data_IF_406864705679
#
_entry.id   IF_406864705679
#
_cell.length_a   1.000
_cell.length_b   1.000
_cell.length_c   1.000
_cell.angle_alpha   90.00
_cell.angle_beta   90.00
_cell.angle_gamma   90.00
#
_symmetry.space_group_name_H-M   'P 1'
#
loop_
_entity.id
_entity.type
_entity.pdbx_description
1 polymer ?
#
# COMPACT_ATOMS: atom_id res chain seq x y z
N UNK A 1 42.46 8.31 -5.26
CA UNK A 1 42.48 8.55 -6.50
C UNK A 1 41.41 7.78 -6.96
N UNK A 2 39.90 8.70 -7.84
CA UNK A 2 39.31 8.04 -8.07
C UNK A 2 39.32 7.78 -9.63
N UNK A 3 38.07 7.27 -9.87
CA UNK A 3 37.20 6.91 -11.31
C UNK A 3 37.67 5.47 -11.47
N UNK A 4 36.72 4.93 -12.61
CA UNK A 4 35.02 5.04 -13.16
C UNK A 4 34.78 3.65 -13.97
N UNK A 5 33.40 3.63 -13.33
CA UNK A 5 32.63 2.65 -13.89
C UNK A 5 31.54 2.28 -13.24
N UNK A 6 30.99 3.39 -13.49
CA UNK A 6 29.70 3.90 -13.57
C UNK A 6 29.35 3.12 -14.57
N UNK A 7 29.17 1.52 -14.70
CA UNK A 7 28.13 1.07 -15.88
C UNK A 7 26.65 1.13 -15.69
N UNK A 8 26.06 2.77 -16.18
CA UNK A 8 25.18 3.03 -16.69
C UNK A 8 24.51 2.08 -17.10
N UNK A 9 23.38 1.44 -16.56
CA UNK A 9 22.70 0.34 -17.17
C UNK A 9 21.58 0.89 -18.30
N UNK A 10 21.50 0.22 -19.13
CA UNK A 10 20.95 0.99 -20.02
C UNK A 10 19.22 0.59 -19.84
N UNK A 11 19.06 -0.18 -18.74
CA UNK A 11 17.85 -0.08 -18.15
C UNK A 11 17.95 0.87 -17.35
N UNK A 12 18.55 1.91 -16.59
CA UNK A 12 18.43 3.05 -16.32
C UNK A 12 17.78 4.40 -16.76
N UNK A 13 17.50 4.38 -18.04
CA UNK A 13 16.98 5.50 -18.79
C UNK A 13 15.17 4.87 -18.76
N UNK A 14 15.06 3.87 -18.28
CA UNK A 14 13.67 2.73 -18.04
C UNK A 14 13.27 3.15 -16.68
N UNK A 15 14.26 3.57 -15.91
CA UNK A 15 13.71 3.81 -14.54
C UNK A 15 13.18 5.20 -15.06
N UNK A 16 11.49 5.24 -15.20
CA UNK A 16 10.63 6.33 -15.26
C UNK A 16 10.79 6.04 -13.35
N UNK A 17 10.85 7.07 -12.61
CA UNK A 17 9.77 7.20 -11.23
C UNK A 17 8.29 7.13 -11.51
N UNK A 18 8.45 5.67 -11.40
CA UNK A 18 6.77 4.93 -11.42
C UNK A 18 6.27 5.45 -9.94
N UNK A 19 7.29 5.32 -9.10
CA UNK A 19 7.26 5.90 -8.01
C UNK A 19 6.54 7.22 -7.49
N UNK A 20 7.45 8.24 -8.50
CA UNK A 20 6.68 9.42 -8.05
C UNK A 20 5.04 9.23 -8.67
N UNK A 21 4.84 8.93 -10.00
CA UNK A 21 3.20 9.16 -10.18
C UNK A 21 2.62 8.02 -9.47
N UNK A 22 3.27 6.75 -9.23
CA UNK A 22 2.34 6.00 -7.87
C UNK A 22 2.13 6.70 -7.00
N UNK A 23 3.25 7.39 -6.08
CA UNK A 23 3.00 8.20 -4.80
C UNK A 23 1.76 9.15 -4.93
N UNK A 24 1.81 9.77 -6.32
CA UNK A 24 0.99 10.76 -6.04
C UNK A 24 -0.24 10.09 -6.24
N UNK A 25 -0.93 9.19 -7.04
CA UNK A 25 -1.84 8.42 -6.92
C UNK A 25 -2.15 7.68 -6.13
N UNK A 26 -1.77 7.29 -5.04
CA UNK A 26 -1.32 6.60 -3.69
C UNK A 26 -2.34 7.62 -2.64
N UNK A 27 -1.60 9.50 -2.56
CA UNK A 27 -1.74 9.83 -2.13
C UNK A 27 -2.99 10.79 -2.23
N UNK A 28 -3.25 10.77 -3.86
CA UNK A 28 -5.07 11.49 -4.10
C UNK A 28 -5.92 10.30 -3.85
N UNK A 29 -5.60 9.12 -3.91
CA UNK A 29 -6.84 7.97 -3.62
C UNK A 29 -6.67 7.66 -2.12
N UNK A 30 -5.58 7.97 -1.26
CA UNK A 30 -5.84 7.56 0.07
C UNK A 30 -5.98 8.56 1.15
N UNK A 31 -5.77 10.22 0.42
CA UNK A 31 -5.72 11.45 1.03
C UNK A 31 -7.18 12.04 2.01
N UNK A 32 -8.39 11.44 0.86
CA UNK A 32 -9.42 11.31 1.24
C UNK A 32 -10.45 10.07 2.26
N UNK A 33 -9.44 9.16 2.47
CA UNK A 33 -9.56 8.01 3.46
C UNK A 33 -8.86 7.97 4.47
N UNK A 34 -7.82 8.32 4.79
CA UNK A 34 -6.39 8.00 5.35
C UNK A 34 -5.63 9.03 5.67
N UNK A 35 -5.59 9.38 6.36
CA UNK A 35 -4.12 10.38 7.01
C UNK A 35 -3.13 9.79 7.23
N UNK A 36 -2.00 10.47 7.16
CA UNK A 36 -0.98 9.80 7.82
C UNK A 36 -0.08 10.57 8.88
N UNK A 37 -0.43 10.23 10.19
CA UNK A 37 0.35 11.00 11.66
C UNK A 37 1.56 11.27 11.25
N UNK A 38 2.18 12.37 11.08
CA UNK A 38 3.96 12.67 11.27
C UNK A 38 4.87 12.41 12.18
N UNK A 39 4.08 12.60 13.81
CA UNK A 39 4.52 12.04 14.35
C UNK A 39 4.53 10.57 15.10
N UNK A 40 3.53 9.84 14.55
CA UNK A 40 3.71 8.77 14.56
C UNK A 40 4.32 7.70 13.48
N UNK A 41 3.69 7.89 12.54
CA UNK A 41 3.64 7.00 11.70
C UNK A 41 2.53 6.20 10.96
N UNK A 42 1.33 6.47 12.22
CA UNK A 42 0.20 5.42 12.23
C UNK A 42 -1.16 6.13 11.19
N UNK A 43 -1.71 5.32 10.65
CA UNK A 43 -2.65 5.69 10.08
C UNK A 43 -4.29 6.57 11.02
N UNK A 44 -4.62 7.85 10.59
CA UNK A 44 -5.78 7.99 11.14
C UNK A 44 -6.82 7.68 9.95
N UNK A 45 -7.83 7.27 10.71
CA UNK A 45 -8.92 6.96 9.55
C UNK A 45 -9.50 8.02 9.64
N UNK A 46 -10.14 7.90 8.59
CA UNK A 46 -11.70 9.24 8.35
C UNK A 46 -12.13 8.58 8.63
N UNK A 47 -13.44 9.14 8.74
CA UNK A 47 -14.96 8.82 8.45
C UNK A 47 -15.82 8.49 7.28
N UNK A 48 -14.65 9.31 6.30
CA UNK A 48 -15.33 8.50 4.79
C UNK A 48 -14.44 6.71 4.37
N UNK A 49 -13.57 6.58 5.47
CA UNK A 49 -12.85 5.26 5.18
C UNK A 49 -13.78 4.19 5.86
N UNK A 50 -14.10 4.60 7.61
CA UNK A 50 -15.24 4.08 8.05
C UNK A 50 -16.41 3.66 7.06
N UNK A 51 -17.08 4.48 6.11
CA UNK A 51 -17.96 4.59 5.24
C UNK A 51 -17.73 3.54 3.94
N UNK A 52 -16.66 3.17 4.03
CA UNK A 52 -16.48 2.09 2.77
C UNK A 52 -16.33 0.73 3.45
N UNK A 53 -16.94 -0.29 2.57
CA UNK A 53 -16.80 -1.58 2.75
C UNK A 53 -15.18 -2.28 2.72
N UNK A 54 -15.66 -3.29 3.94
CA UNK A 54 -13.88 -4.10 4.75
C UNK A 54 -13.23 -3.96 3.43
N UNK A 55 -13.01 -4.38 2.23
CA UNK A 55 -12.61 -4.80 0.86
C UNK A 55 -11.80 -3.34 0.66
N UNK A 56 -12.51 -2.63 1.16
CA UNK A 56 -12.01 -0.76 0.05
C UNK A 56 -10.85 -0.50 1.05
N UNK A 57 -11.40 -0.63 2.40
CA UNK A 57 -10.71 -0.46 3.77
C UNK A 57 -9.73 -0.90 3.76
N UNK A 58 -9.54 -2.60 3.61
CA UNK A 58 -8.16 -3.20 3.55
C UNK A 58 -7.49 -2.52 1.89
N UNK A 59 -7.71 -2.87 0.99
CA UNK A 59 -7.08 -1.89 -0.42
C UNK A 59 -6.52 -1.04 0.30
N UNK A 60 -7.29 0.29 1.09
CA UNK A 60 -6.32 1.52 1.51
C UNK A 60 -5.48 1.48 2.80
N UNK A 61 -5.65 0.70 3.21
CA UNK A 61 -4.26 0.19 4.06
C UNK A 61 -3.38 -0.61 3.42
N UNK A 62 -3.40 -1.35 2.66
CA UNK A 62 -2.29 -2.19 1.79
C UNK A 62 -1.80 -0.80 1.34
N UNK A 63 -2.09 0.15 0.43
CA UNK A 63 -1.77 1.39 -0.65
C UNK A 63 -1.35 2.53 0.55
N UNK A 64 -2.02 2.59 1.70
CA UNK A 64 -1.30 3.57 3.22
C UNK A 64 0.19 3.07 3.61
N UNK A 65 0.42 1.10 3.89
CA UNK A 65 1.90 1.09 4.19
C UNK A 65 2.49 1.17 3.01
N UNK A 66 2.42 0.93 1.61
CA UNK A 66 3.11 1.52 0.43
C UNK A 66 3.39 2.78 0.41
N UNK A 67 2.62 3.71 0.40
CA UNK A 67 3.19 4.96 0.70
C UNK A 67 4.02 5.35 2.09
N UNK A 68 3.57 4.27 3.14
CA UNK A 68 5.39 4.56 4.23
C UNK A 68 6.51 4.25 3.74
N UNK A 69 6.30 2.82 3.32
CA UNK A 69 7.37 2.64 2.09
C UNK A 69 8.30 3.33 1.29
N UNK A 70 7.31 4.39 0.58
CA UNK A 70 8.03 5.21 -0.23
C UNK A 70 8.10 6.64 0.14
N UNK A 71 8.22 6.53 1.47
CA UNK A 71 8.47 7.98 2.28
C UNK A 71 9.33 7.29 3.57
N UNK A 72 10.10 6.27 3.25
CA UNK A 72 11.45 5.91 3.99
C UNK A 72 10.46 5.84 5.24
N UNK A 73 9.43 5.77 5.87
CA UNK A 73 9.14 5.69 7.15
C UNK A 73 8.79 4.50 7.38
N UNK A 74 9.33 4.13 7.02
CA UNK A 74 8.99 2.16 7.77
C UNK A 74 10.29 1.99 8.64
N UNK A 75 10.25 1.43 9.60
CA UNK A 75 11.10 1.05 10.33
C UNK A 75 12.30 0.18 9.53
N UNK A 76 13.67 0.09 10.01
CA UNK A 76 15.04 -0.89 8.73
C UNK A 76 14.05 -2.44 9.40
N UNK A 77 13.65 -2.68 10.72
CA UNK A 77 13.18 -4.34 10.75
C UNK A 77 11.34 -3.93 10.39
N UNK A 78 10.78 -3.08 9.78
CA UNK A 78 9.55 -3.77 9.60
C UNK A 78 9.37 -3.63 8.40
N UNK A 79 8.43 -4.49 7.82
CA UNK A 79 8.04 -5.41 6.49
C UNK A 79 7.25 -4.63 5.77
N UNK A 80 7.23 -4.31 4.77
CA UNK A 80 5.70 -3.67 4.06
C UNK A 80 4.88 -4.44 3.87
N UNK A 81 4.89 -5.64 3.95
CA UNK A 81 3.44 -6.47 3.87
C UNK A 81 3.28 -6.22 5.47
N UNK A 82 1.90 -6.63 6.02
CA UNK A 82 1.72 -7.21 7.37
C UNK A 82 0.49 -8.47 7.32
N UNK A 83 0.67 -8.98 8.57
CA UNK A 83 -0.45 -10.13 8.39
C UNK A 83 -2.18 -9.79 8.44
N UNK A 84 -2.85 -10.67 8.19
CA UNK A 84 -4.52 -10.47 8.43
C UNK A 84 -4.90 -9.78 9.24
N UNK A 85 -4.50 -10.18 10.71
CA UNK A 85 -4.48 -9.95 11.83
C UNK A 85 -4.19 -8.48 12.22
N UNK A 86 -3.57 -7.75 12.04
CA UNK A 86 -3.17 -6.54 11.83
C UNK A 86 -3.77 -5.22 11.15
N UNK A 87 -4.31 -6.04 9.63
CA UNK A 87 -5.67 -5.48 8.96
C UNK A 87 -7.10 -5.69 9.68
N UNK A 88 -7.09 -6.68 9.85
CA UNK A 88 -8.02 -7.04 10.91
C UNK A 88 -8.50 -6.14 12.51
N UNK A 89 -7.46 -5.54 13.07
CA UNK A 89 -7.82 -5.17 14.06
C UNK A 89 -7.50 -3.50 13.84
N UNK A 90 -7.55 -3.03 12.83
CA UNK A 90 -7.12 -1.81 12.43
C UNK A 90 -8.70 -1.16 11.73
N UNK A 91 -9.46 -2.23 11.03
CA UNK A 91 -10.56 -2.22 10.91
C UNK A 91 -11.87 -2.82 11.53
N UNK A 92 -11.59 -3.35 12.87
CA UNK A 92 -12.48 -4.43 13.38
C UNK A 92 -13.30 -5.04 12.90
N UNK A 93 -12.18 -5.87 12.02
CA UNK A 93 -13.07 -7.38 11.73
C UNK A 93 -12.51 -8.27 11.77
N UNK A 94 -13.16 -9.62 11.37
CA UNK A 94 -12.08 -11.09 11.27
C UNK A 94 -11.08 -10.85 10.31
N UNK A 95 -10.59 -11.50 10.92
CA UNK A 95 -9.03 -12.44 10.37
C UNK A 95 -9.38 -13.17 9.18
N UNK A 96 -10.40 -13.72 8.85
CA UNK A 96 -11.30 -14.09 8.07
C UNK A 96 -11.64 -13.16 6.83
N UNK A 97 -12.33 -12.59 7.17
CA UNK A 97 -12.66 -11.20 6.27
C UNK A 97 -11.68 -10.30 5.37
N UNK A 98 -10.44 -10.43 6.00
CA UNK A 98 -9.33 -9.90 5.69
C UNK A 98 -8.50 -11.02 4.50
N UNK A 99 -8.59 -12.43 4.95
CA UNK A 99 -8.14 -13.17 4.11
C UNK A 99 -8.82 -13.53 2.95
N UNK A 100 -10.37 -13.76 2.85
CA UNK A 100 -11.37 -13.63 1.84
C UNK A 100 -11.11 -12.41 1.03
N UNK A 101 -11.47 -11.06 1.57
CA UNK A 101 -10.61 -9.89 1.23
C UNK A 101 -9.35 -9.74 -0.17
N UNK A 102 -8.15 -10.34 0.75
CA UNK A 102 -7.20 -10.68 0.11
C UNK A 102 -7.42 -11.73 -1.49
N UNK A 103 -7.67 -12.50 -0.71
CA UNK A 103 -8.16 -13.46 -1.72
C UNK A 103 -8.65 -13.25 -3.12
N UNK A 104 -9.76 -12.34 -3.07
CA UNK A 104 -10.81 -11.95 -3.90
C UNK A 104 -10.30 -10.72 -4.95
N UNK A 105 -9.25 -9.89 -4.24
CA UNK A 105 -8.52 -9.21 -5.02
C UNK A 105 -6.91 -9.21 -5.56
N UNK A 106 -7.13 -9.39 -6.62
CA UNK A 106 -6.19 -9.82 -7.85
C UNK A 106 -4.84 -9.20 -7.33
N UNK A 107 -5.23 -8.14 -7.18
CA UNK A 107 -4.18 -6.97 -6.99
C UNK A 107 -3.22 -6.88 -5.84
N UNK A 108 -4.00 -7.84 -4.90
CA UNK A 108 -2.97 -8.36 -2.97
C UNK A 108 -2.04 -9.46 -2.82
N UNK A 109 -0.95 -9.82 -2.65
CA UNK A 109 0.09 -10.65 -2.81
C UNK A 109 0.16 -10.73 -1.03
N UNK A 110 0.07 -12.28 -0.94
CA UNK A 110 0.57 -12.68 0.35
C UNK A 110 2.23 -13.72 -0.04
N UNK A 111 2.77 -12.70 1.08
CA UNK A 111 4.63 -13.26 1.27
C UNK A 111 4.61 -12.59 2.27
N UNK A 112 4.75 -14.22 2.99
CA UNK A 112 5.26 -14.05 4.45
C UNK A 112 6.66 -13.59 4.71
N UNK A 113 7.44 -13.73 3.63
CA UNK A 113 8.92 -13.51 4.13
C UNK A 113 9.03 -11.47 4.10
N UNK A 114 7.97 -10.94 3.29
CA UNK A 114 7.80 -9.50 3.16
C UNK A 114 6.94 -8.91 4.14
N UNK A 115 6.21 -9.63 5.57
CA UNK A 115 5.46 -9.79 6.75
C UNK A 115 3.99 -10.07 6.14
N UNK A 116 3.65 -10.98 5.01
CA UNK A 116 2.26 -11.34 4.69
C UNK A 116 1.78 -10.41 3.63
N UNK A 117 0.01 -9.81 3.52
CA UNK A 117 0.13 -9.15 2.86
C UNK A 117 0.46 -8.16 2.05
N UNK A 118 0.69 -7.49 1.71
CA UNK A 118 1.18 -6.07 0.33
C UNK A 118 0.46 -6.13 -0.51
N UNK A 119 0.42 -4.72 -1.74
CA UNK A 119 0.58 -4.90 -3.11
C UNK A 119 1.75 -4.43 -3.85
N UNK A 120 2.46 -5.40 -4.63
CA UNK A 120 2.88 -5.19 -5.33
C UNK A 120 3.09 -3.54 -6.10
N UNK A 121 4.46 -2.98 -6.20
CA UNK A 121 4.67 -1.31 -7.52
C UNK A 121 4.26 -1.49 -8.44
N UNK A 122 3.84 -3.07 -9.32
CA UNK A 122 2.99 -2.89 -11.00
C UNK A 122 1.77 -2.93 -10.49
N UNK A 123 1.11 -3.76 -9.29
CA UNK A 123 -0.56 -3.74 -9.21
C UNK A 123 -1.07 -2.53 -8.40
N UNK A 124 -0.04 -1.63 -7.95
CA UNK A 124 -0.30 -0.13 -7.26
C UNK A 124 -1.63 0.52 -8.26
N UNK A 125 -1.39 0.55 -9.28
CA UNK A 125 -2.28 1.44 -10.36
C UNK A 125 -3.94 0.39 -10.30
N UNK A 126 -3.83 -0.91 -10.07
CA UNK A 126 -4.73 -1.35 -9.90
C UNK A 126 -5.92 -1.29 -8.66
N UNK A 127 -5.04 -1.23 -7.72
CA UNK A 127 -5.49 -1.02 -6.24
C UNK A 127 -5.78 0.40 -6.38
N UNK A 128 -5.11 1.16 -6.33
CA UNK A 128 -5.99 2.90 -6.49
C UNK A 128 -7.14 2.59 -7.55
N UNK A 129 -7.48 2.26 -8.35
CA UNK A 129 -8.09 2.34 -9.47
C UNK A 129 -9.21 1.58 -8.77
N UNK A 130 -8.71 0.32 -8.32
CA UNK A 130 -9.97 -0.46 -7.67
C UNK A 130 -10.54 0.32 -6.29
N UNK A 131 -9.99 1.05 -5.82
CA UNK A 131 -10.41 1.90 -4.48
C UNK A 131 -11.15 3.39 -5.05
N UNK A 132 -10.78 3.65 -5.92
CA UNK A 132 -11.55 4.73 -6.73
C UNK A 132 -12.92 4.66 -7.54
N UNK A 133 -13.12 3.04 -7.76
CA UNK A 133 -13.97 2.55 -8.65
C UNK A 133 -15.00 2.30 -7.70
N UNK A 134 -16.29 3.27 -7.62
CA UNK A 134 -17.80 2.89 -6.94
C UNK A 134 -18.44 1.87 -7.27
N UNK A 135 -17.52 0.48 -7.94
CA UNK A 135 -18.18 -0.72 -7.80
C UNK A 135 -18.77 -0.95 -6.46
N UNK A 136 -20.13 -0.57 -6.20
CA UNK A 136 -20.78 -1.16 -5.02
C UNK A 136 -21.07 -2.33 -5.38
N UNK A 137 -20.91 -3.65 -4.30
CA UNK A 137 -21.06 -4.97 -4.77
C UNK A 137 -23.10 -4.90 -4.36
#
# INVERSE_FOLDING_TARGET
MANKEQEENPLADLYVDASEEDRERIRDAISGLIGIDTETAKPVLREKFSALTSKKQFTALLLYRRALLSLDELEEDETVGQDSTYFADLIGVDDSTIRHAATDLDFVVNDDEQGGYLVPPHKTHQATKWLNSGEED
#
